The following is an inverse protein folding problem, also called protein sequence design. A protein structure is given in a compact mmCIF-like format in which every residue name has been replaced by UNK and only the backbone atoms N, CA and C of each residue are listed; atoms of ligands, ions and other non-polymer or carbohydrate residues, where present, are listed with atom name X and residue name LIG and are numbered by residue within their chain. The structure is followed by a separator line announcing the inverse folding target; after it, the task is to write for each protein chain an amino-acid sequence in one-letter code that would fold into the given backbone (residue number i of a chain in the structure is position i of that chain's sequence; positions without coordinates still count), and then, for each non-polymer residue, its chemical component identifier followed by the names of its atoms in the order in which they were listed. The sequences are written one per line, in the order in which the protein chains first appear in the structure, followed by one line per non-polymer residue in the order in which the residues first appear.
data_IF_728624517019
#
_entry.id   IF_728624517019
#
_cell.length_a   1.000
_cell.length_b   1.000
_cell.length_c   1.000
_cell.angle_alpha   90.00
_cell.angle_beta   90.00
_cell.angle_gamma   90.00
#
_symmetry.space_group_name_H-M   'P 1'
#
loop_
_entity.id
_entity.type
_entity.pdbx_description
1 polymer ?
#
# COMPACT_ATOMS: atom_id res chain seq x y z
N UNK A 1 -29.62 -31.26 9.45
CA UNK A 1 -29.20 -30.92 7.98
C UNK A 1 -28.82 -29.07 8.36
N UNK A 2 -29.56 -28.26 8.85
CA UNK A 2 -29.34 -26.94 8.83
C UNK A 2 -27.74 -26.74 9.31
N UNK A 3 -27.47 -27.24 10.39
CA UNK A 3 -26.71 -26.88 11.16
C UNK A 3 -25.46 -27.20 10.50
N UNK A 4 -25.53 -28.31 9.53
CA UNK A 4 -24.12 -28.17 8.31
C UNK A 4 -24.30 -27.80 7.61
N UNK A 5 -25.37 -26.99 6.70
CA UNK A 5 -25.63 -25.72 6.11
C UNK A 5 -24.73 -24.59 6.41
N UNK A 6 -25.17 -24.20 7.23
CA UNK A 6 -24.34 -23.38 8.41
C UNK A 6 -22.73 -23.43 8.48
N UNK A 7 -21.91 -24.21 8.91
CA UNK A 7 -21.13 -24.70 8.77
C UNK A 7 -20.26 -24.51 7.37
N UNK A 8 -20.73 -24.96 6.25
CA UNK A 8 -20.25 -24.99 5.00
C UNK A 8 -20.34 -23.58 4.14
N UNK A 9 -21.59 -22.65 5.10
CA UNK A 9 -21.50 -21.11 4.27
C UNK A 9 -20.19 -20.24 5.37
N UNK A 10 -19.87 -20.68 6.33
CA UNK A 10 -18.50 -19.98 7.21
C UNK A 10 -17.71 -20.47 6.72
N UNK A 11 -17.44 -21.67 6.55
CA UNK A 11 -16.52 -22.04 5.52
C UNK A 11 -16.00 -21.36 4.02
N UNK A 12 -17.02 -21.38 3.91
CA UNK A 12 -16.84 -20.83 2.17
C UNK A 12 -16.38 -19.16 2.58
N UNK A 13 -16.86 -18.52 3.22
CA UNK A 13 -16.82 -17.26 3.81
C UNK A 13 -15.40 -17.02 3.98
N UNK A 14 -14.68 -18.13 5.02
CA UNK A 14 -13.43 -17.73 5.68
C UNK A 14 -12.53 -17.73 4.59
N UNK A 15 -12.65 -18.69 3.21
CA UNK A 15 -11.54 -19.02 2.18
C UNK A 15 -11.42 -17.62 1.17
N UNK A 16 -12.93 -17.29 1.31
CA UNK A 16 -13.04 -16.01 0.37
C UNK A 16 -12.24 -14.83 0.97
N UNK A 17 -11.76 -14.61 2.15
CA UNK A 17 -11.28 -13.57 3.13
C UNK A 17 -9.19 -13.52 2.69
N UNK A 18 -8.75 -14.98 2.55
CA UNK A 18 -7.73 -15.41 2.55
C UNK A 18 -7.18 -15.35 0.98
N UNK A 19 -8.06 -15.10 -0.10
CA UNK A 19 -7.60 -14.53 -1.39
C UNK A 19 -7.38 -13.21 -1.58
N UNK A 20 -8.17 -12.18 -0.23
CA UNK A 20 -7.69 -10.93 -0.54
C UNK A 20 -6.49 -10.23 -0.27
N UNK A 21 -5.14 -11.26 0.46
CA UNK A 21 -4.19 -11.19 0.60
C UNK A 21 -2.90 -11.46 -0.60
N UNK A 22 -3.15 -10.64 -1.61
CA UNK A 22 -2.16 -10.56 -2.63
C UNK A 22 -0.87 -11.58 -2.13
N UNK A 23 -0.63 -12.68 -2.39
CA UNK A 23 0.78 -13.38 -1.93
C UNK A 23 1.59 -12.97 -3.42
N UNK A 24 2.07 -11.70 -3.56
CA UNK A 24 2.77 -11.42 -4.87
C UNK A 24 4.24 -11.97 -4.62
N UNK A 25 4.87 -13.23 -4.30
CA UNK A 25 5.83 -13.73 -4.40
C UNK A 25 6.95 -13.00 -3.84
N UNK A 26 7.14 -11.65 -3.26
CA UNK A 26 7.89 -11.33 -2.09
C UNK A 26 7.59 -12.02 -0.69
N UNK A 27 8.67 -12.20 -0.34
CA UNK A 27 8.66 -13.13 0.74
C UNK A 27 8.16 -12.35 1.92
N UNK A 28 7.61 -12.52 2.71
CA UNK A 28 6.91 -11.83 4.01
C UNK A 28 8.26 -11.13 4.63
N UNK A 29 8.53 -9.92 4.20
CA UNK A 29 9.33 -9.21 5.15
C UNK A 29 8.56 -8.23 6.56
N UNK A 30 8.85 -9.26 7.70
CA UNK A 30 8.50 -8.67 8.60
C UNK A 30 9.23 -7.75 9.63
N UNK A 31 10.71 -7.84 9.15
CA UNK A 31 11.45 -6.99 9.78
C UNK A 31 12.79 -6.47 8.80
N UNK A 32 12.90 -5.19 9.51
CA UNK A 32 14.39 -4.71 8.83
C UNK A 32 15.04 -5.42 8.60
N UNK A 33 15.98 -7.00 9.26
CA UNK A 33 16.79 -7.92 9.11
C UNK A 33 16.59 -8.46 7.94
N UNK A 34 15.11 -8.80 7.18
CA UNK A 34 14.55 -9.59 6.73
C UNK A 34 15.01 -8.76 4.99
N UNK A 35 14.73 -7.37 5.01
CA UNK A 35 15.11 -6.82 4.22
C UNK A 35 15.97 -6.07 3.59
N UNK A 36 17.18 -6.51 5.08
CA UNK A 36 18.89 -6.40 4.65
C UNK A 36 19.18 -7.46 3.95
N UNK A 37 18.66 -9.06 4.37
CA UNK A 37 19.02 -9.68 3.75
C UNK A 37 18.68 -9.60 2.38
N UNK A 38 17.16 -9.51 2.23
CA UNK A 38 17.30 -9.74 0.35
C UNK A 38 17.70 -8.50 -0.42
N UNK A 39 18.00 -6.98 0.49
CA UNK A 39 19.24 -6.00 -0.38
C UNK A 39 20.20 -6.88 -0.64
N UNK A 40 20.87 -7.52 -0.06
CA UNK A 40 22.39 -8.29 0.11
C UNK A 40 22.23 -9.42 -1.05
N UNK A 41 21.03 -9.95 -1.17
CA UNK A 41 20.74 -11.12 -2.48
C UNK A 41 20.68 -10.22 -3.84
N UNK A 42 20.40 -8.97 -3.81
CA UNK A 42 19.69 -8.29 -5.18
C UNK A 42 20.43 -7.78 -5.51
N UNK A 43 21.09 -7.84 -7.15
CA UNK A 43 22.26 -6.87 -7.98
C UNK A 43 21.80 -5.81 -8.20
N UNK A 44 20.41 -5.65 -8.57
CA UNK A 44 19.97 -4.19 -8.59
C UNK A 44 19.36 -3.75 -7.82
N UNK A 45 19.85 -1.93 -8.44
CA UNK A 45 19.69 -1.35 -6.98
C UNK A 45 18.27 -0.84 -7.03
N UNK A 46 17.21 -0.83 -8.64
CA UNK A 46 15.90 -0.53 -8.40
C UNK A 46 15.49 -1.39 -7.78
N UNK A 47 15.03 -2.64 -7.44
CA UNK A 47 14.71 -3.69 -6.51
C UNK A 47 14.63 -3.97 -5.41
N UNK A 48 16.12 -3.05 -4.85
CA UNK A 48 16.09 -3.24 -3.44
C UNK A 48 15.10 -2.33 -2.48
N UNK A 49 14.39 -3.21 -2.03
CA UNK A 49 13.88 -3.00 -1.01
C UNK A 49 14.07 -1.53 0.06
N UNK A 50 13.00 -1.09 0.00
CA UNK A 50 12.97 0.06 1.35
C UNK A 50 11.54 0.23 2.28
N UNK A 51 12.14 -0.15 3.32
CA UNK A 51 10.95 -0.39 5.06
C UNK A 51 10.75 1.09 5.51
N UNK A 52 9.50 1.54 5.32
CA UNK A 52 9.29 2.64 5.71
C UNK A 52 8.13 1.99 7.46
N UNK A 53 8.71 2.52 8.64
CA UNK A 53 8.16 1.79 10.04
C UNK A 53 7.00 2.32 10.33
N UNK A 54 6.39 3.29 9.78
CA UNK A 54 5.24 4.49 10.05
C UNK A 54 4.12 4.44 8.90
N UNK A 55 3.67 3.60 8.49
CA UNK A 55 1.80 4.01 8.20
C UNK A 55 1.26 3.64 9.31
N UNK A 56 0.53 4.48 9.33
CA UNK A 56 -1.06 4.36 10.31
C UNK A 56 -1.77 4.33 9.64
N UNK A 57 -2.07 2.97 9.06
CA UNK A 57 -3.54 2.21 9.13
C UNK A 57 -4.60 2.22 9.76
N UNK A 58 -5.32 3.16 9.25
CA UNK A 58 -6.95 3.86 10.11
C UNK A 58 -7.07 3.88 11.80
N UNK A 59 -6.93 2.54 11.96
CA UNK A 59 -6.86 1.67 13.59
C UNK A 59 -5.72 2.24 14.23
N UNK A 60 -4.79 2.99 14.05
CA UNK A 60 -3.99 3.22 14.93
C UNK A 60 -2.35 1.84 14.98
N UNK A 61 -2.33 1.31 14.52
CA UNK A 61 -1.71 -0.23 14.39
C UNK A 61 -0.62 0.15 13.30
N UNK A 62 0.63 0.68 13.76
CA UNK A 62 1.79 0.70 13.13
C UNK A 62 2.51 -0.63 12.16
N UNK A 63 1.77 -0.35 10.67
CA UNK A 63 2.99 -1.39 9.59
C UNK A 63 4.08 -1.14 9.71
N UNK A 64 4.35 -2.62 9.22
CA UNK A 64 6.04 -2.29 8.76
C UNK A 64 5.55 -2.29 7.25
N UNK A 65 6.08 -1.46 6.44
CA UNK A 65 5.48 -1.51 4.82
C UNK A 65 6.74 -1.59 4.36
N UNK A 66 6.81 -2.37 3.20
CA UNK A 66 8.17 -2.26 2.65
C UNK A 66 7.60 -2.00 0.61
N UNK A 67 8.55 -1.52 0.22
CA UNK A 67 8.26 -1.38 -1.53
C UNK A 67 9.74 -1.15 -1.86
N UNK A 68 9.57 -1.16 -3.24
CA UNK A 68 10.75 -1.17 -3.69
C UNK A 68 11.51 -0.04 -4.12
N UNK A 69 12.44 0.31 -4.42
CA UNK A 69 13.18 1.97 -4.89
C UNK A 69 12.37 2.53 -5.96
N UNK A 70 12.27 1.43 -7.12
CA UNK A 70 11.47 2.22 -8.41
C UNK A 70 10.06 2.80 -8.09
N UNK A 71 9.40 1.51 -7.03
CA UNK A 71 7.72 1.38 -6.58
C UNK A 71 7.92 3.14 -5.89
N UNK A 72 8.74 3.62 -4.55
CA UNK A 72 8.82 4.67 -4.24
C UNK A 72 8.94 6.01 -4.87
N UNK A 73 9.90 5.71 -5.79
CA UNK A 73 10.28 7.22 -6.79
C UNK A 73 9.03 7.32 -7.74
N UNK A 74 8.44 6.45 -8.00
CA UNK A 74 7.08 6.55 -9.66
C UNK A 74 6.13 6.78 -8.21
N UNK A 75 6.14 6.39 -6.73
CA UNK A 75 5.13 7.34 -6.01
C UNK A 75 5.47 8.36 -5.53
N UNK A 76 6.23 9.17 -5.35
CA UNK A 76 6.87 10.06 -5.31
C UNK A 76 6.45 11.44 -6.38
N UNK A 77 6.99 11.01 -7.77
CA UNK A 77 6.78 11.76 -8.85
C UNK A 77 4.62 11.51 -9.37
N UNK A 78 4.31 10.84 -9.00
CA UNK A 78 2.46 10.49 -9.10
C UNK A 78 2.54 11.99 -7.91
N UNK A 79 2.97 11.98 -6.42
CA UNK A 79 2.18 12.80 -5.70
C UNK A 79 2.78 14.21 -5.63
N UNK A 80 3.65 14.42 -6.27
CA UNK A 80 4.20 16.02 -7.02
C UNK A 80 3.07 16.51 -7.87
N UNK A 81 2.75 15.54 -8.61
CA UNK A 81 1.89 16.00 -9.86
C UNK A 81 0.37 15.82 -9.49
N UNK A 82 0.03 15.26 -8.55
CA UNK A 82 -0.99 15.38 -7.35
C UNK A 82 -1.20 16.98 -7.08
N UNK A 83 -0.26 17.35 -6.55
CA UNK A 83 -0.41 17.98 -5.60
C UNK A 83 -0.44 19.89 -6.71
N UNK A 84 0.68 19.67 -7.28
CA UNK A 84 0.24 20.18 -8.55
C UNK A 84 -0.52 20.51 -9.16
N UNK A 85 -1.36 19.29 -9.50
CA UNK A 85 -2.86 19.82 -10.62
C UNK A 85 -3.97 20.01 -9.31
N UNK A 86 -3.80 19.71 -7.67
CA UNK A 86 -4.42 20.16 -7.17
C UNK A 86 -4.60 21.79 -6.95
N UNK A 87 -3.12 22.24 -6.83
CA UNK A 87 -2.84 23.47 -7.07
C UNK A 87 -3.34 24.56 -7.77
N UNK A 88 -3.41 23.80 -8.72
CA UNK A 88 -3.82 24.70 -10.13
C UNK A 88 -5.61 24.49 -10.61
N UNK A 89 -6.02 23.63 -10.15
CA UNK A 89 -7.57 23.02 -9.83
C UNK A 89 -8.18 24.12 -8.83
N UNK A 90 -7.35 24.71 -7.32
CA UNK A 90 -7.50 25.43 -6.20
C UNK A 90 -7.48 26.79 -6.66
N UNK A 91 -6.61 26.89 -7.52
CA UNK A 91 -6.21 28.32 -7.93
C UNK A 91 -7.58 28.48 -9.02
N UNK A 92 -7.66 28.12 -10.29
CA UNK A 92 -9.32 28.37 -10.82
C UNK A 92 -10.79 28.72 -10.23
N UNK A 93 -10.35 27.55 -8.92
CA UNK A 93 -11.73 27.83 -8.29
C UNK A 93 -12.20 28.81 -7.23
N UNK A 94 -10.69 29.12 -6.83
CA UNK A 94 -10.31 30.33 -5.90
C UNK A 94 -10.69 31.66 -6.60
N UNK A 95 -10.47 31.95 -7.73
CA UNK A 95 -11.06 33.33 -8.85
C UNK A 95 -12.81 33.08 -8.81
N UNK A 96 -13.22 32.20 -8.54
CA UNK A 96 -15.03 32.63 -8.99
C UNK A 96 -15.69 32.67 -7.72
N UNK A 97 -15.58 33.86 -7.13
CA UNK A 97 -16.69 34.32 -6.36
C UNK A 97 -15.99 35.62 -5.94
N UNK A 98 -16.49 36.97 -6.34
CA UNK A 98 -18.33 36.95 -6.19
C UNK A 98 -18.33 38.18 -7.22
N UNK A 99 -19.85 38.58 -7.96
CA UNK A 99 -19.89 40.00 -8.51
C UNK A 99 -20.79 40.98 -7.48
N UNK A 100 -20.71 42.50 -8.13
CA UNK A 100 -21.29 43.57 -7.45
C UNK A 100 -21.27 43.92 -8.37
#
# INVERSE_FOLDING_TARGET
MIRILTVFVFVAALAGCESLYDDDGIPRIHSQRDADAYNATVSSDSQKLVCEREQVTGSNLRQFVCMTVAQREGLRQRSREDAEFLSRTLINRGGGSTPQ
#
